data_IF_842110541230
#
_entry.id   IF_842110541230
#
_cell.length_a   1.000
_cell.length_b   1.000
_cell.length_c   1.000
_cell.angle_alpha   90.00
_cell.angle_beta   90.00
_cell.angle_gamma   90.00
#
_symmetry.space_group_name_H-M   'P 1'
#
loop_
_entity.id
_entity.type
_entity.pdbx_description
1 polymer ?
#
# COMPACT_ATOMS: atom_id res chain seq x y z
N UNK A 1 16.78 -9.06 9.92
CA UNK A 1 16.86 -7.69 9.60
C UNK A 1 16.41 -6.83 10.86
N UNK A 2 16.82 -6.03 11.76
CA UNK A 2 16.36 -5.35 12.99
C UNK A 2 14.94 -4.17 12.09
N UNK A 3 13.91 -3.94 12.66
CA UNK A 3 12.70 -3.33 12.46
C UNK A 3 12.99 -2.27 13.49
N UNK A 4 13.56 -2.03 14.77
CA UNK A 4 13.53 -0.77 15.47
C UNK A 4 14.27 0.38 14.80
N UNK A 5 13.56 1.35 15.07
CA UNK A 5 13.93 2.54 14.59
C UNK A 5 14.12 3.18 12.69
N UNK A 6 14.14 1.53 12.09
CA UNK A 6 14.09 1.99 10.87
C UNK A 6 12.55 2.33 10.43
N UNK A 7 12.48 2.81 9.26
CA UNK A 7 11.26 3.09 8.51
C UNK A 7 10.76 2.53 7.27
N UNK A 8 9.58 1.58 7.25
CA UNK A 8 9.04 0.93 7.04
C UNK A 8 7.63 1.67 5.50
N UNK A 9 7.46 1.41 4.51
CA UNK A 9 6.78 1.76 3.76
C UNK A 9 5.50 0.58 3.48
N UNK A 10 4.04 0.64 3.37
CA UNK A 10 2.75 0.02 3.92
C UNK A 10 2.06 0.16 2.76
N UNK A 11 2.31 -0.19 1.21
CA UNK A 11 0.63 -0.16 0.18
C UNK A 11 -0.51 -0.94 1.34
N UNK A 12 -1.83 -0.85 0.82
CA UNK A 12 -2.72 -1.20 1.34
C UNK A 12 -3.14 -1.06 2.67
N UNK A 13 -2.52 -0.05 3.38
CA UNK A 13 -2.01 -0.23 4.65
C UNK A 13 -3.08 0.30 5.55
N UNK A 14 -3.74 1.21 5.30
CA UNK A 14 -5.50 1.23 5.66
C UNK A 14 -6.58 0.00 6.18
N UNK A 15 -6.07 -1.26 5.77
CA UNK A 15 -6.78 -2.47 5.69
C UNK A 15 -6.37 -3.89 5.74
N UNK A 16 -6.88 -4.70 6.46
CA UNK A 16 -6.85 -5.56 5.74
C UNK A 16 -4.89 -6.47 6.44
N UNK A 17 -4.38 -7.11 5.37
CA UNK A 17 -3.17 -8.15 5.85
C UNK A 17 -1.88 -6.60 5.75
N UNK A 18 -2.15 -5.24 5.07
CA UNK A 18 -1.55 -3.97 4.97
C UNK A 18 -1.36 -3.64 6.48
N UNK A 19 -3.15 -3.49 6.97
CA UNK A 19 -2.85 -2.99 7.95
C UNK A 19 -2.43 -4.07 9.39
N UNK A 20 -1.91 -5.31 9.17
CA UNK A 20 -1.95 -5.83 9.90
C UNK A 20 -0.16 -6.44 10.25
N UNK A 21 0.23 -5.71 8.86
CA UNK A 21 1.47 -5.60 8.52
C UNK A 21 2.26 -4.42 9.61
N UNK A 22 1.25 -3.10 9.16
CA UNK A 22 1.82 -1.68 9.74
C UNK A 22 1.92 -1.65 11.29
N UNK A 23 0.94 -3.01 12.12
CA UNK A 23 0.61 -2.74 13.25
C UNK A 23 1.70 -3.53 14.13
N UNK A 24 2.15 -4.75 12.92
CA UNK A 24 3.34 -5.38 13.95
C UNK A 24 4.39 -5.25 13.43
N UNK A 25 4.42 -4.12 12.41
CA UNK A 25 6.22 -3.32 12.17
C UNK A 25 6.42 -2.31 13.41
N UNK A 26 5.35 -1.51 13.79
CA UNK A 26 5.39 -0.44 14.68
C UNK A 26 5.63 -1.18 16.20
N UNK A 27 4.61 -2.17 16.52
CA UNK A 27 4.99 -3.10 17.65
C UNK A 27 6.43 -3.78 18.36
N UNK A 28 6.93 -3.67 16.96
CA UNK A 28 8.85 -4.00 16.95
C UNK A 28 9.67 -2.47 17.02
N UNK A 29 8.97 -1.52 16.82
CA UNK A 29 9.44 0.17 17.00
C UNK A 29 10.15 0.54 16.19
N UNK A 30 9.41 -0.54 14.23
CA UNK A 30 9.18 0.40 13.30
C UNK A 30 8.70 1.80 12.95
N UNK A 31 8.94 2.36 12.32
CA UNK A 31 8.04 3.70 11.63
C UNK A 31 7.99 3.29 10.52
N UNK A 32 6.40 3.15 10.32
CA UNK A 32 5.90 3.00 9.17
C UNK A 32 5.25 4.37 7.97
N UNK A 33 5.31 4.21 6.67
CA UNK A 33 4.36 4.91 6.17
C UNK A 33 3.24 4.33 5.76
N UNK A 34 1.71 5.00 6.08
CA UNK A 34 0.83 3.55 5.46
C UNK A 34 0.48 4.40 4.46
N UNK A 35 0.10 4.06 3.13
CA UNK A 35 -0.12 4.33 1.11
C UNK A 35 -1.08 3.54 1.35
N UNK A 36 -2.20 4.56 1.31
CA UNK A 36 -3.97 3.43 0.72
C UNK A 36 -4.48 4.87 0.58
N UNK A 37 -5.49 4.66 -0.76
CA UNK A 37 -6.25 5.12 -1.17
C UNK A 37 -7.50 5.62 -0.14
N UNK A 38 -7.60 5.09 1.08
CA UNK A 38 -8.45 5.33 1.86
C UNK A 38 -8.18 6.27 3.34
N UNK A 39 -8.65 7.58 3.32
CA UNK A 39 -7.50 8.77 3.66
C UNK A 39 -7.91 8.44 4.94
N UNK A 40 -9.38 8.48 5.08
CA UNK A 40 -10.27 8.07 6.96
C UNK A 40 -9.26 7.29 7.43
N UNK A 41 -9.72 6.32 7.03
CA UNK A 41 -8.94 4.73 7.92
C UNK A 41 -7.61 5.12 7.69
N UNK A 42 -6.76 5.54 6.97
CA UNK A 42 -5.39 5.29 6.85
C UNK A 42 -4.78 6.59 7.76
N UNK A 43 -5.09 7.56 7.98
CA UNK A 43 -4.80 8.78 8.95
C UNK A 43 -5.10 8.20 10.30
N UNK A 44 -6.34 7.92 10.49
CA UNK A 44 -6.46 7.22 12.14
C UNK A 44 -5.57 6.04 12.56
N UNK A 45 -5.25 4.96 12.01
CA UNK A 45 -4.24 3.90 12.08
C UNK A 45 -2.75 4.44 11.81
N UNK A 46 -2.55 5.65 10.96
CA UNK A 46 -1.31 6.67 11.33
C UNK A 46 -1.11 7.01 12.48
N UNK A 47 -1.72 7.95 12.76
CA UNK A 47 -1.99 8.51 14.16
C UNK A 47 -1.73 7.60 15.39
N UNK A 48 -2.65 6.14 15.29
CA UNK A 48 -2.77 5.71 16.12
C UNK A 48 -1.02 5.04 16.80
N UNK A 49 -0.54 4.58 15.94
CA UNK A 49 0.62 4.00 15.51
C UNK A 49 2.20 4.67 15.60
N UNK A 50 1.45 5.88 15.77
CA UNK A 50 2.84 7.09 15.74
C UNK A 50 3.79 7.05 14.37
N UNK A 51 3.21 6.78 12.67
CA UNK A 51 3.28 7.13 12.09
C UNK A 51 3.23 8.08 10.95
N UNK A 52 2.90 8.18 9.84
CA UNK A 52 2.50 9.06 8.80
C UNK A 52 1.61 8.48 7.68
N UNK A 53 0.56 9.02 7.02
CA UNK A 53 -0.37 8.14 6.09
C UNK A 53 -0.56 9.41 4.45
N UNK A 54 0.20 8.91 3.30
CA UNK A 54 -0.17 9.32 2.28
C UNK A 54 -0.63 8.82 1.51
N UNK A 55 -1.60 9.46 1.19
CA UNK A 55 -3.02 9.13 0.20
C UNK A 55 -1.95 8.59 -1.34
N UNK A 56 -1.97 8.00 -1.59
CA UNK A 56 -1.55 6.68 -2.66
C UNK A 56 -2.20 5.89 -3.36
N UNK A 57 -2.52 5.67 -4.81
CA UNK A 57 -2.51 4.96 -5.57
C UNK A 57 -0.85 4.34 -6.36
N UNK A 58 -1.20 3.11 -6.01
CA UNK A 58 0.18 2.61 -6.43
C UNK A 58 0.87 2.74 -8.05
N UNK A 59 -0.75 3.12 -8.60
CA UNK A 59 -0.29 2.91 -10.44
C UNK A 59 -0.01 4.03 -10.88
N UNK A 60 0.37 5.13 -9.85
CA UNK A 60 1.17 6.22 -9.78
C UNK A 60 2.36 6.99 -9.60
N UNK A 61 2.90 7.11 -11.00
CA UNK A 61 4.64 7.38 -10.48
C UNK A 61 4.65 9.20 -9.06
N UNK A 62 3.94 9.44 -9.44
CA UNK A 62 4.16 10.59 -8.30
C UNK A 62 3.54 10.19 -7.29
N UNK A 63 3.04 9.44 -6.97
CA UNK A 63 2.42 8.76 -5.73
C UNK A 63 3.25 8.01 -4.92
N UNK A 64 3.92 7.09 -5.77
CA UNK A 64 4.92 6.45 -5.20
C UNK A 64 6.15 7.32 -4.53
N UNK A 65 6.74 8.15 -5.38
CA UNK A 65 7.70 9.09 -5.16
C UNK A 65 7.19 9.96 -3.76
N UNK A 66 5.99 10.30 -3.71
CA UNK A 66 5.66 10.75 -2.34
C UNK A 66 5.80 10.15 -1.56
N UNK A 67 5.35 9.05 -1.36
CA UNK A 67 5.76 8.02 -0.14
C UNK A 67 6.87 7.79 0.21
N UNK A 68 7.73 7.61 -1.07
CA UNK A 68 9.59 7.60 -0.41
C UNK A 68 10.08 8.68 0.17
N UNK A 69 9.13 10.17 -0.48
CA UNK A 69 9.90 11.22 0.32
C UNK A 69 8.96 10.96 1.60
N UNK A 70 7.84 10.99 1.84
CA UNK A 70 7.56 10.99 3.21
C UNK A 70 8.41 10.05 4.21
N UNK A 71 8.48 8.91 4.03
CA UNK A 71 9.34 7.84 4.86
C UNK A 71 11.05 8.50 4.85
N UNK A 72 11.07 8.87 3.72
CA UNK A 72 12.65 9.81 3.91
C UNK A 72 12.95 10.53 5.32
N UNK A 73 11.90 11.05 5.58
CA UNK A 73 12.01 12.58 6.31
C UNK A 73 11.20 11.82 7.73
N UNK A 74 10.74 10.80 8.15
CA UNK A 74 11.33 9.51 9.21
C UNK A 74 12.42 9.55 9.36
N UNK A 75 13.66 8.92 8.45
CA UNK A 75 14.78 8.21 9.30
C UNK A 75 14.68 7.54 7.76
N UNK A 76 15.87 6.42 7.84
CA UNK A 76 15.94 4.85 6.69
C UNK A 76 15.46 4.25 6.32
N UNK A 77 15.12 4.82 5.77
CA UNK A 77 14.17 3.98 4.70
C UNK A 77 14.32 2.47 4.55
N UNK A 78 14.06 1.29 5.25
CA UNK A 78 14.63 -0.04 5.28
C UNK A 78 13.60 -1.19 4.28
N UNK A 79 12.62 -1.14 4.21
CA UNK A 79 11.70 -1.68 3.62
C UNK A 79 10.21 -1.19 3.12
N UNK A 80 9.77 -2.28 2.07
CA UNK A 80 8.73 -1.86 1.43
C UNK A 80 7.55 -2.93 1.85
N UNK A 81 6.41 -2.92 1.92
CA UNK A 81 5.41 -4.37 1.92
C UNK A 81 4.68 -3.87 0.98
N UNK A 82 4.10 -4.53 0.36
CA UNK A 82 3.51 -4.04 -1.02
C UNK A 82 2.18 -5.23 -0.98
N UNK A 83 0.84 -4.61 -0.53
CA UNK A 83 -0.24 -5.04 -0.11
C UNK A 83 -1.26 -4.60 -0.54
N UNK A 84 -1.21 -3.64 -1.16
CA UNK A 84 -2.22 -2.89 -2.20
C UNK A 84 -2.45 -3.99 -3.20
N UNK A 85 -3.61 -4.25 -3.61
CA UNK A 85 -3.97 -5.04 -4.76
C UNK A 85 -5.71 -4.82 -4.45
N UNK A 86 -6.10 -5.69 -5.81
CA UNK A 86 -7.72 -6.04 -6.06
C UNK A 86 -8.00 -7.44 -6.75
N UNK A 87 -8.65 -8.17 -6.52
CA UNK A 87 -9.10 -8.76 -6.71
C UNK A 87 -10.63 -9.64 -7.62
N UNK A 88 -11.37 -8.57 -8.49
CA UNK A 88 -12.23 -8.95 -8.66
C UNK A 88 -12.57 -10.13 -9.39
N UNK A 89 -13.97 -11.23 -8.87
CA UNK A 89 -13.77 -12.29 -9.46
C UNK A 89 -14.73 -12.29 -10.98
N UNK A 90 -14.04 -12.74 -12.47
CA UNK A 90 -15.07 -12.80 -13.18
C UNK A 90 -14.29 -13.78 -13.85
N UNK A 91 -15.44 -14.38 -14.83
CA UNK A 91 -14.90 -15.63 -15.85
C UNK A 91 -14.97 -15.18 -16.81
N UNK A 92 -13.70 -15.76 -17.98
CA UNK A 92 -13.75 -15.38 -18.83
C UNK A 92 -15.15 -15.24 -19.83
N UNK A 93 -15.85 -16.15 -19.66
CA UNK A 93 -17.05 -16.15 -20.00
C UNK A 93 -18.09 -16.05 -19.18
N UNK A 94 -18.92 -14.95 -18.99
CA UNK A 94 -19.66 -15.48 -17.54
C UNK A 94 -21.27 -14.81 -18.20
N UNK A 95 -22.10 -14.64 -17.69
CA UNK A 95 -23.67 -14.88 -18.31
C UNK A 95 -24.16 -13.67 -18.88
N UNK A 96 -23.44 -12.72 -18.78
CA UNK A 96 -23.55 -11.52 -19.53
C UNK A 96 -22.81 -11.40 -20.37
N UNK A 97 -21.59 -12.49 -20.76
CA UNK A 97 -20.85 -12.03 -21.71
C UNK A 97 -19.25 -12.53 -21.29
N UNK A 98 -18.04 -12.19 -22.14
CA UNK A 98 -16.82 -12.09 -22.31
C UNK A 98 -16.17 -11.27 -21.48
N UNK A 99 -15.11 -11.45 -20.35
CA UNK A 99 -14.83 -10.53 -19.26
C UNK A 99 -14.24 -9.47 -20.37
N UNK A 100 -14.28 -8.06 -19.55
CA UNK A 100 -13.94 -6.90 -20.51
C UNK A 100 -12.07 -7.12 -20.31
N UNK A 101 -11.95 -6.66 -21.10
CA UNK A 101 -10.32 -6.24 -20.71
C UNK A 101 -9.77 -5.40 -19.92
N UNK A 102 -10.58 -4.13 -19.91
CA UNK A 102 -10.77 -2.76 -18.97
C UNK A 102 -10.44 -2.95 -17.44
N UNK A 103 -11.42 -4.44 -17.00
CA UNK A 103 -11.16 -4.73 -15.43
C UNK A 103 -9.71 -5.77 -15.50
N UNK A 104 -9.63 -6.83 -16.37
CA UNK A 104 -8.39 -7.26 -16.44
C UNK A 104 -7.05 -5.85 -16.47
N UNK A 105 -7.55 -5.35 -17.44
CA UNK A 105 -6.08 -4.28 -17.27
C UNK A 105 -5.87 -3.34 -16.24
N UNK A 106 -6.85 -2.79 -15.50
CA UNK A 106 -6.89 -2.10 -14.21
C UNK A 106 -6.17 -2.99 -13.00
N UNK A 107 -6.83 -4.32 -13.25
CA UNK A 107 -6.15 -5.65 -11.98
C UNK A 107 -4.65 -5.58 -12.29
N UNK A 108 -4.04 -5.65 -13.79
CA UNK A 108 -2.86 -6.08 -13.87
C UNK A 108 -2.07 -4.45 -13.46
N UNK A 109 -2.80 -3.33 -14.02
CA UNK A 109 -2.09 -2.18 -13.57
C UNK A 109 -1.76 -1.73 -12.09
N UNK A 110 -2.87 -2.07 -11.06
CA UNK A 110 -2.80 -2.04 -9.67
C UNK A 110 -1.93 -3.27 -8.95
N UNK A 111 -1.92 -4.17 -9.32
CA UNK A 111 -1.25 -5.33 -8.47
C UNK A 111 0.16 -5.80 -9.05
N UNK A 112 0.64 -5.36 -10.98
CA UNK A 112 1.90 -5.83 -11.00
C UNK A 112 1.89 -4.76 -10.97
N UNK A 113 2.07 -3.33 -11.91
CA UNK A 113 2.57 -2.08 -12.42
C UNK A 113 2.96 -1.35 -10.95
N UNK A 114 1.52 -1.72 -10.58
CA UNK A 114 1.71 -1.30 -9.02
C UNK A 114 2.65 -1.52 -8.02
N UNK A 115 3.04 -2.71 -7.79
CA UNK A 115 4.21 -3.19 -7.41
C UNK A 115 5.39 -3.12 -7.61
N UNK A 116 5.38 -2.62 -9.07
CA UNK A 116 6.67 -2.14 -9.41
C UNK A 116 7.04 -0.67 -9.47
N UNK A 117 6.03 0.33 -9.52
CA UNK A 117 6.34 1.52 -9.34
C UNK A 117 6.58 1.86 -7.89
N UNK A 118 6.10 1.20 -6.60
CA UNK A 118 6.90 1.87 -5.50
C UNK A 118 7.94 0.82 -5.15
#
# INVERSE_FOLDING_TARGET
MDIAGKVFIVTGGASGLGEGTARMLARNGGKVVIADLQADKGEAIAKELGGVFVKCDVSQEADGQAAVAAALKLGKLMGLVNCAGIAPAAKTVGKDGAHALALFAKVVTVNLVGSFNM
#
